data_IF_967582315699
#
_entry.id   IF_967582315699
#
_cell.length_a   1.000
_cell.length_b   1.000
_cell.length_c   1.000
_cell.angle_alpha   90.00
_cell.angle_beta   90.00
_cell.angle_gamma   90.00
#
_symmetry.space_group_name_H-M   'P 1'
#
loop_
_entity.id
_entity.type
_entity.pdbx_description
1 polymer ?
#
# COMPACT_ATOMS: atom_id res chain seq x y z
N UNK A 1 -14.00 2.48 -24.22
CA UNK A 1 -12.76 1.95 -23.84
C UNK A 1 -12.26 1.73 -22.95
N UNK A 2 -11.53 0.98 -22.53
CA UNK A 2 -11.48 0.36 -21.46
C UNK A 2 -9.66 1.38 -20.15
N UNK A 3 -9.95 1.96 -20.13
CA UNK A 3 -8.98 2.84 -19.90
C UNK A 3 -7.93 2.58 -18.81
N UNK A 4 -7.77 1.08 -18.64
CA UNK A 4 -6.98 0.24 -17.85
C UNK A 4 -6.28 -0.49 -18.50
N UNK A 5 -6.50 -1.45 -19.74
CA UNK A 5 -6.41 -1.60 -21.16
C UNK A 5 -5.46 -1.17 -21.91
N UNK A 6 -5.72 0.47 -21.52
CA UNK A 6 -4.69 1.73 -22.49
C UNK A 6 -3.61 1.74 -21.95
N UNK A 7 -3.81 1.39 -20.36
CA UNK A 7 -2.76 2.06 -19.59
C UNK A 7 -1.89 0.95 -19.77
N UNK A 8 -2.16 -0.41 -19.62
CA UNK A 8 -1.36 -1.50 -19.51
C UNK A 8 -0.33 -1.57 -21.03
N UNK A 9 -1.06 -1.05 -21.98
CA UNK A 9 -0.63 -1.32 -23.31
C UNK A 9 0.26 -0.39 -23.61
N UNK A 10 0.03 1.15 -23.68
CA UNK A 10 1.10 2.54 -23.13
C UNK A 10 2.19 2.07 -22.08
N UNK A 11 2.28 1.34 -20.97
CA UNK A 11 3.16 1.41 -20.54
C UNK A 11 3.68 -0.05 -20.51
N UNK A 12 3.93 -1.05 -20.64
CA UNK A 12 3.98 -2.51 -20.87
C UNK A 12 4.81 -3.09 -19.70
N UNK A 13 4.16 -3.05 -18.53
CA UNK A 13 4.82 -3.45 -16.91
C UNK A 13 5.04 -4.95 -17.14
N UNK A 14 6.81 -5.01 -16.28
CA UNK A 14 6.74 -5.90 -15.92
C UNK A 14 6.90 -6.22 -14.45
N UNK A 15 7.15 -7.18 -13.92
CA UNK A 15 7.60 -7.38 -12.06
C UNK A 15 8.67 -6.60 -12.17
N UNK A 16 9.71 -6.51 -12.53
CA UNK A 16 11.10 -5.95 -12.34
C UNK A 16 10.70 -4.16 -12.03
N UNK A 17 10.06 -3.83 -12.78
CA UNK A 17 9.54 -2.17 -12.99
C UNK A 17 8.46 -2.02 -11.69
N UNK A 18 7.69 -2.99 -11.56
CA UNK A 18 7.18 -3.09 -10.53
C UNK A 18 7.92 -2.72 -9.07
N UNK A 19 8.97 -3.75 -9.02
CA UNK A 19 9.62 -4.22 -8.09
C UNK A 19 10.55 -2.76 -7.74
N UNK A 20 10.79 -2.03 -8.73
CA UNK A 20 12.13 -1.22 -8.73
C UNK A 20 11.05 0.14 -8.81
N UNK A 21 9.92 0.27 -8.68
CA UNK A 21 9.44 1.72 -8.39
C UNK A 21 9.78 1.94 -7.04
N UNK A 22 10.08 3.33 -6.98
CA UNK A 22 10.73 4.20 -5.95
C UNK A 22 9.77 5.45 -5.80
N UNK A 23 9.96 5.87 -4.59
CA UNK A 23 9.51 7.08 -4.15
C UNK A 23 10.62 7.73 -3.23
N UNK A 24 10.38 9.08 -3.42
CA UNK A 24 11.31 9.93 -1.96
C UNK A 24 10.39 10.50 -1.29
N UNK A 25 10.90 10.12 -0.24
CA UNK A 25 10.51 10.36 1.27
C UNK A 25 11.65 11.88 2.01
N UNK A 26 11.03 12.11 2.91
CA UNK A 26 11.86 12.42 4.22
C UNK A 26 11.87 11.94 5.18
N UNK A 27 12.98 11.02 5.47
CA UNK A 27 13.39 10.42 6.70
C UNK A 27 13.52 10.76 7.73
N UNK A 28 13.53 12.30 7.51
CA UNK A 28 13.77 13.28 9.55
C UNK A 28 12.22 14.04 9.83
N UNK A 29 11.46 13.86 8.95
CA UNK A 29 10.28 14.43 9.70
C UNK A 29 9.37 13.12 9.76
N UNK A 30 9.44 12.02 9.50
CA UNK A 30 8.85 10.55 10.14
C UNK A 30 9.50 10.59 11.35
N UNK A 31 10.73 10.43 11.32
CA UNK A 31 11.54 10.29 12.93
C UNK A 31 10.98 11.46 13.63
N UNK A 32 11.21 12.71 13.69
CA UNK A 32 10.67 13.52 14.37
C UNK A 32 9.48 13.64 15.29
N UNK A 33 8.69 13.27 14.49
CA UNK A 33 7.10 13.16 14.62
C UNK A 33 6.44 11.87 15.00
N UNK A 34 7.40 10.85 15.08
CA UNK A 34 7.18 9.37 15.28
C UNK A 34 6.51 9.12 16.98
N UNK A 35 5.29 8.55 17.62
CA UNK A 35 5.10 8.50 18.28
C UNK A 35 6.28 7.55 19.68
N UNK A 36 6.79 8.57 20.74
CA UNK A 36 7.08 8.03 21.98
C UNK A 36 6.54 6.90 22.36
N UNK A 37 5.04 6.67 22.40
CA UNK A 37 4.56 5.51 23.35
C UNK A 37 4.99 3.90 22.63
N UNK A 38 5.70 4.29 20.76
CA UNK A 38 5.33 3.34 20.12
C UNK A 38 6.89 2.80 20.48
N UNK A 39 7.38 3.33 21.68
CA UNK A 39 9.09 2.88 21.45
C UNK A 39 10.08 2.41 21.43
N UNK A 40 9.62 2.38 19.46
CA UNK A 40 10.80 1.96 18.51
C UNK A 40 10.16 2.45 17.54
N UNK A 41 11.74 3.12 17.03
CA UNK A 41 11.50 4.15 16.09
C UNK A 41 12.05 3.23 14.67
N UNK A 42 11.05 2.97 13.18
CA UNK A 42 11.88 2.87 11.93
C UNK A 42 13.13 3.30 11.66
N UNK A 43 13.68 2.26 11.19
CA UNK A 43 15.51 2.64 11.02
C UNK A 43 15.61 3.79 9.93
N UNK A 44 14.54 5.11 9.93
CA UNK A 44 14.85 6.01 9.46
C UNK A 44 16.36 6.81 9.68
N UNK A 45 16.98 6.95 8.66
CA UNK A 45 18.28 7.99 8.99
C UNK A 45 17.83 9.16 9.27
N UNK A 46 19.20 10.29 9.67
CA UNK A 46 18.40 11.23 9.61
C UNK A 46 18.59 12.38 8.81
N UNK A 47 18.48 11.80 7.44
CA UNK A 47 19.02 12.59 6.08
C UNK A 47 17.38 13.17 5.33
N UNK A 48 17.63 14.28 5.41
CA UNK A 48 16.38 15.27 4.39
C UNK A 48 15.81 14.76 3.23
N UNK A 49 16.22 13.77 2.58
CA UNK A 49 15.58 13.27 1.61
C UNK A 49 16.43 11.49 1.44
N UNK A 50 15.29 10.63 1.25
CA UNK A 50 15.90 9.64 1.29
C UNK A 50 14.64 8.81 -0.25
N UNK A 51 15.22 7.69 -0.93
CA UNK A 51 14.16 7.20 -1.99
C UNK A 51 13.75 5.44 -1.08
N UNK A 52 12.94 4.89 -1.42
CA UNK A 52 12.35 3.53 -0.78
C UNK A 52 11.54 3.16 -2.10
N UNK A 53 12.00 1.80 -2.30
CA UNK A 53 11.13 0.87 -3.66
C UNK A 53 10.05 -0.20 -2.73
N UNK A 54 9.36 -0.61 -3.99
CA UNK A 54 8.25 -1.62 -3.69
C UNK A 54 9.38 -2.93 -3.09
N UNK A 55 10.16 -3.40 -3.23
CA UNK A 55 10.97 -4.33 -3.29
C UNK A 55 11.27 -3.73 -1.49
N UNK A 56 11.80 -3.15 -1.17
CA UNK A 56 12.33 -2.50 0.25
C UNK A 56 11.21 -2.55 1.21
N UNK A 57 10.22 -2.18 0.59
CA UNK A 57 8.81 -1.99 1.59
C UNK A 57 8.32 -3.75 1.74
N UNK A 58 8.44 -4.42 0.75
CA UNK A 58 7.86 -5.71 1.08
C UNK A 58 8.97 -6.57 2.05
N UNK A 59 10.53 -6.09 1.98
CA UNK A 59 11.38 -7.13 2.45
C UNK A 59 11.17 -6.63 4.35
N UNK A 60 10.68 -5.44 4.51
CA UNK A 60 10.13 -5.06 6.07
C UNK A 60 8.89 -5.86 6.08
N UNK A 61 7.75 -6.47 5.10
CA UNK A 61 6.76 -6.64 5.53
C UNK A 61 7.01 -7.95 5.79
N UNK A 62 7.96 -8.99 5.24
CA UNK A 62 8.62 -10.37 5.22
C UNK A 62 9.51 -10.62 6.52
N UNK A 63 9.95 -9.19 7.17
CA UNK A 63 10.57 -9.64 8.43
C UNK A 63 9.59 -9.43 9.34
N UNK A 64 8.40 -8.79 9.10
CA UNK A 64 7.44 -8.90 10.19
C UNK A 64 6.95 -10.56 10.36
N UNK A 65 6.45 -10.77 9.16
CA UNK A 65 5.43 -12.18 9.26
C UNK A 65 6.82 -12.94 9.52
N UNK A 66 8.20 -13.12 9.01
CA UNK A 66 9.10 -14.58 9.29
C UNK A 66 9.68 -13.89 10.72
N UNK A 67 9.18 -12.98 11.58
CA UNK A 67 9.47 -12.91 13.11
C UNK A 67 8.04 -13.06 14.17
N UNK A 68 7.15 -13.81 13.55
CA UNK A 68 5.75 -13.73 13.98
C UNK A 68 5.02 -12.40 14.21
N UNK A 69 5.38 -11.51 13.93
CA UNK A 69 4.64 -10.14 14.23
C UNK A 69 5.51 -9.98 15.27
N UNK A 70 6.60 -10.29 15.31
CA UNK A 70 7.47 -8.80 16.47
C UNK A 70 7.07 -7.45 16.40
N UNK A 71 6.54 -6.87 17.55
CA UNK A 71 6.38 -5.72 17.74
C UNK A 71 7.56 -4.82 16.80
N UNK A 72 8.61 -4.78 17.14
CA UNK A 72 9.87 -3.69 16.18
C UNK A 72 9.63 -3.80 14.98
N UNK A 73 9.03 -5.48 14.37
CA UNK A 73 9.05 -5.93 13.15
C UNK A 73 7.73 -4.88 12.68
N UNK A 74 6.64 -5.38 12.76
CA UNK A 74 5.53 -4.53 12.53
C UNK A 74 6.16 -2.78 12.41
N UNK A 75 5.76 -2.78 13.57
CA UNK A 75 6.36 -0.89 13.52
C UNK A 75 7.52 -0.80 12.37
N UNK A 76 8.25 -1.60 12.04
CA UNK A 76 9.21 -1.03 11.01
C UNK A 76 8.67 -1.24 9.62
N UNK A 77 7.65 -2.04 9.56
CA UNK A 77 7.15 -2.06 8.09
C UNK A 77 6.19 -1.16 7.89
N UNK A 78 5.02 -0.94 8.91
CA UNK A 78 4.14 0.40 8.76
C UNK A 78 4.64 1.89 9.01
N UNK A 79 5.97 1.79 8.97
CA UNK A 79 6.42 2.56 8.77
C UNK A 79 7.20 2.74 7.17
N UNK A 80 7.99 1.92 7.01
CA UNK A 80 8.08 1.84 5.59
C UNK A 80 7.02 1.79 4.60
N UNK A 81 5.54 1.11 4.63
CA UNK A 81 4.80 1.43 3.71
C UNK A 81 3.84 3.08 3.97
N UNK A 82 4.16 3.60 5.39
CA UNK A 82 3.55 4.98 5.40
C UNK A 82 4.46 5.77 4.43
N UNK A 83 5.80 5.37 4.65
CA UNK A 83 6.86 6.74 3.98
C UNK A 83 6.65 6.52 2.45
N UNK A 84 6.63 5.09 1.89
CA UNK A 84 6.42 4.71 0.28
C UNK A 84 4.85 5.54 -0.32
N UNK A 85 3.66 5.19 1.06
CA UNK A 85 2.28 5.73 0.69
C UNK A 85 2.35 7.21 0.65
N UNK A 86 3.31 7.90 1.54
CA UNK A 86 3.19 9.49 1.75
C UNK A 86 4.36 10.05 0.38
N UNK A 87 5.36 9.19 0.36
CA UNK A 87 6.39 10.29 -0.28
C UNK A 87 6.85 11.06 0.26
N UNK A 88 6.86 12.37 -0.45
CA UNK A 88 7.22 14.36 0.01
C UNK A 88 5.83 14.34 0.32
N UNK A 89 4.52 14.13 0.09
CA UNK A 89 3.53 14.99 0.53
C UNK A 89 3.04 15.44 1.94
N UNK A 90 2.21 16.05 1.89
CA UNK A 90 1.81 16.23 3.71
C UNK A 90 1.08 15.12 3.95
N UNK A 91 0.50 13.83 3.41
CA UNK A 91 -0.29 12.83 4.44
C UNK A 91 0.53 12.34 5.14
N UNK A 92 1.83 12.68 5.66
CA UNK A 92 2.81 12.00 6.81
C UNK A 92 1.71 12.78 8.13
N UNK A 93 1.22 13.99 8.04
CA UNK A 93 0.91 14.52 9.12
C UNK A 93 -0.16 14.49 9.87
N UNK A 94 -1.57 13.41 8.99
CA UNK A 94 -2.26 12.85 9.71
C UNK A 94 -2.49 11.36 9.84
N UNK A 95 -1.23 10.80 8.95
CA UNK A 95 -0.70 9.55 9.55
C UNK A 95 0.28 9.45 10.39
N UNK A 96 0.73 10.37 11.48
CA UNK A 96 1.65 10.47 12.29
C UNK A 96 0.80 10.66 13.08
N UNK A 97 -1.01 11.84 13.32
CA UNK A 97 -2.04 12.07 13.94
C UNK A 97 -2.25 10.46 14.24
N UNK A 98 -2.67 9.50 13.36
CA UNK A 98 -2.99 8.54 13.54
C UNK A 98 -1.91 7.61 14.54
N UNK A 99 -0.66 7.55 14.55
CA UNK A 99 0.07 6.67 15.19
C UNK A 99 -0.02 7.74 16.49
N UNK A 100 0.10 8.72 16.66
CA UNK A 100 -0.02 9.78 18.22
C UNK A 100 -1.52 8.90 18.75
N UNK A 101 -2.19 8.91 18.29
CA UNK A 101 -3.45 7.90 19.06
C UNK A 101 -3.22 6.91 19.57
N UNK A 102 -2.83 6.70 20.84
CA UNK A 102 -2.45 5.60 21.25
C UNK A 102 -3.36 4.31 20.78
N UNK A 103 -5.10 4.24 21.02
CA UNK A 103 -5.85 3.38 20.76
C UNK A 103 -5.90 2.70 19.44
N UNK A 104 -5.73 4.05 18.42
CA UNK A 104 -5.50 3.61 16.70
C UNK A 104 -4.28 3.08 16.85
N UNK A 105 -3.47 3.15 17.34
CA UNK A 105 -1.97 2.45 16.81
C UNK A 105 -1.89 0.94 17.93
N UNK A 106 -2.60 0.96 18.28
CA UNK A 106 -2.40 -0.49 19.25
C UNK A 106 -3.56 -1.02 18.65
N UNK A 107 -4.53 -0.33 18.05
CA UNK A 107 -5.71 -1.51 16.90
C UNK A 107 -4.67 -1.56 15.65
N UNK A 108 -3.93 -0.60 15.26
CA UNK A 108 -3.10 -1.26 14.13
C UNK A 108 -1.97 -2.65 14.37
N UNK A 109 -1.60 -2.13 15.40
CA UNK A 109 -0.49 -3.47 15.42
C UNK A 109 -1.11 -4.51 15.90
N UNK A 110 -2.24 -4.50 16.43
CA UNK A 110 -2.71 -5.59 16.97
C UNK A 110 -3.76 -6.42 15.36
N UNK A 111 -4.43 -5.39 14.61
CA UNK A 111 -4.81 -6.14 13.14
C UNK A 111 -3.84 -6.18 12.17
N UNK A 112 -3.22 -6.03 12.03
CA UNK A 112 -1.90 -6.61 11.05
C UNK A 112 -1.84 -8.22 11.23
N UNK A 113 -1.24 -8.83 11.84
CA UNK A 113 -1.43 -10.31 12.14
C UNK A 113 -2.43 -10.79 11.64
N UNK A 114 -3.93 -10.08 11.34
CA UNK A 114 -5.00 -11.08 11.74
C UNK A 114 -5.55 -10.89 9.82
N UNK A 115 -4.98 -10.13 9.45
CA UNK A 115 -5.41 -9.28 8.12
C UNK A 115 -5.11 -10.77 7.03
N UNK A 116 -3.66 -11.75 7.79
CA UNK A 116 -3.70 -12.81 6.35
C UNK A 116 -4.95 -13.64 6.25
N UNK A 117 -5.29 -13.79 7.13
CA UNK A 117 -6.34 -15.15 7.18
C UNK A 117 -7.61 -14.50 6.54
N UNK A 118 -7.75 -13.33 5.81
CA UNK A 118 -8.54 -12.57 5.59
C UNK A 118 -8.70 -12.08 3.61
N UNK A 119 -9.79 -12.14 2.89
CA UNK A 119 -9.58 -11.60 1.31
C UNK A 119 -9.47 -10.17 1.48
N UNK A 120 -8.37 -10.09 0.42
CA UNK A 120 -8.07 -8.51 0.02
C UNK A 120 -9.28 -7.71 0.51
N UNK A 121 -10.64 -7.63 -0.07
CA UNK A 121 -11.49 -6.38 0.45
C UNK A 121 -11.90 -6.38 2.05
N UNK A 122 -11.94 -7.84 3.10
CA UNK A 122 -11.79 -7.67 3.87
C UNK A 122 -10.99 -7.27 4.99
N UNK A 123 -9.54 -7.52 4.37
CA UNK A 123 -8.53 -6.65 4.79
C UNK A 123 -8.38 -5.31 4.85
N UNK A 124 -8.68 -5.05 3.73
CA UNK A 124 -8.77 -3.34 3.78
C UNK A 124 -9.99 -2.64 4.51
N UNK A 125 -10.42 -3.51 4.76
CA UNK A 125 -11.99 -3.27 5.54
C UNK A 125 -11.34 -3.10 7.06
N UNK A 126 -11.05 -4.24 7.39
CA UNK A 126 -9.94 -4.00 8.70
C UNK A 126 -9.43 -3.07 9.25
N UNK A 127 -8.68 -2.85 8.11
CA UNK A 127 -7.76 -1.66 8.51
C UNK A 127 -8.72 -0.14 7.97
N UNK A 128 -9.42 0.04 7.75
CA UNK A 128 -10.64 1.54 7.20
C UNK A 128 -11.30 1.52 8.59
N UNK A 129 -12.10 0.45 8.79
CA UNK A 129 -12.25 0.45 10.08
C UNK A 129 -11.97 0.78 11.38
N UNK A 130 -10.66 0.31 11.91
CA UNK A 130 -9.77 1.52 12.91
C UNK A 130 -9.78 2.58 12.72
N UNK A 131 -10.02 3.51 11.75
CA UNK A 131 -9.64 4.56 10.97
C UNK A 131 -8.54 4.79 10.14
N UNK A 132 -7.89 3.85 9.86
CA UNK A 132 -6.71 4.26 8.92
C UNK A 132 -7.29 4.92 7.53
N UNK A 133 -6.60 5.59 7.12
CA UNK A 133 -7.00 6.31 5.56
C UNK A 133 -6.95 5.33 4.67
N UNK A 134 -8.48 5.47 3.81
CA UNK A 134 -8.53 4.34 2.76
C UNK A 134 -7.20 3.94 1.98
N UNK A 135 -6.32 5.16 1.36
CA UNK A 135 -5.26 5.16 0.26
C UNK A 135 -4.41 4.47 1.49
N UNK A 136 -3.62 4.21 2.57
CA UNK A 136 -2.75 3.77 3.46
C UNK A 136 -3.62 2.37 3.96
N UNK A 137 -4.75 2.30 4.33
CA UNK A 137 -4.90 0.79 4.21
C UNK A 137 -4.80 -0.19 3.19
N UNK A 138 -5.13 0.60 1.99
CA UNK A 138 -4.74 -0.26 1.37
C UNK A 138 -2.88 -0.64 0.89
N UNK A 139 -2.10 0.13 1.06
CA UNK A 139 -0.92 0.22 1.18
C UNK A 139 -0.24 -1.50 2.31
N UNK A 140 -1.11 -0.84 3.21
CA UNK A 140 -0.55 -1.80 4.46
C UNK A 140 -1.06 -3.31 3.97
N UNK A 141 -2.30 -3.55 3.55
CA UNK A 141 -2.71 -4.74 2.57
C UNK A 141 -2.12 -5.28 1.61
N UNK A 142 -1.81 -4.26 0.85
CA UNK A 142 -0.81 -4.74 -0.51
C UNK A 142 0.96 -5.01 -0.09
N UNK A 143 1.38 -4.52 0.38
CA UNK A 143 2.33 -4.95 0.89
C UNK A 143 2.42 -6.22 2.20
N UNK A 144 1.84 -6.28 3.02
CA UNK A 144 1.58 -7.52 3.73
C UNK A 144 1.50 -8.33 3.01
N UNK A 145 0.47 -8.70 1.98
CA UNK A 145 0.73 -9.53 1.66
C UNK A 145 1.41 -9.88 0.46
N UNK A 146 2.87 -9.24 0.15
CA UNK A 146 3.77 -9.49 -0.51
C UNK A 146 3.77 -9.69 -1.80
N UNK A 147 4.95 -9.65 -2.77
CA UNK A 147 4.92 -9.60 -4.31
C UNK A 147 4.07 -10.83 -5.06
N UNK A 148 3.41 -10.11 -6.06
CA UNK A 148 2.15 -10.74 -6.71
C UNK A 148 2.82 -11.42 -8.22
N UNK A 149 2.50 -12.60 -8.39
CA UNK A 149 2.67 -14.19 -9.41
C UNK A 149 1.49 -13.94 -10.36
N UNK A 150 1.09 -14.41 -11.64
CA UNK A 150 0.16 -14.78 -12.12
C UNK A 150 -0.50 -15.39 -11.88
N UNK A 151 -1.77 -15.19 -11.96
CA UNK A 151 -2.43 -15.79 -11.08
C UNK A 151 -3.13 -15.53 -9.65
N UNK A 152 -2.30 -14.84 -8.98
CA UNK A 152 -2.63 -14.42 -7.60
C UNK A 152 -3.50 -13.11 -7.38
N UNK A 153 -4.47 -13.03 -6.52
CA UNK A 153 -5.53 -12.21 -6.31
C UNK A 153 -5.53 -11.63 -4.84
N UNK A 154 -4.19 -10.94 -4.86
CA UNK A 154 -3.72 -9.81 -3.66
C UNK A 154 -4.48 -8.53 -3.53
N UNK A 155 -4.41 -7.74 -2.53
CA UNK A 155 -4.44 -7.03 -2.32
C UNK A 155 -3.76 -5.76 -3.23
N UNK A 156 -4.40 -4.92 -3.73
CA UNK A 156 -4.09 -3.89 -4.73
C UNK A 156 -3.68 -2.22 -3.91
N UNK A 157 -2.69 -1.16 -4.00
CA UNK A 157 -2.90 0.27 -3.87
C UNK A 157 -4.09 0.45 -4.76
N UNK A 158 -4.79 1.11 -4.09
CA UNK A 158 -6.02 1.94 -4.40
C UNK A 158 -5.27 4.01 -4.24
N UNK A 159 -5.93 4.22 -5.15
CA UNK A 159 -5.68 5.99 -5.36
C UNK A 159 -6.42 6.89 -5.90
N UNK A 160 -6.52 8.00 -5.75
CA UNK A 160 -7.79 9.00 -6.82
C UNK A 160 -7.17 8.58 -8.02
N UNK A 161 -6.71 8.86 -8.61
CA UNK A 161 -6.06 8.45 -10.20
C UNK A 161 -6.68 7.13 -10.56
N UNK A 162 -6.04 6.03 -9.85
CA UNK A 162 -6.43 4.62 -10.16
C UNK A 162 -7.85 4.28 -9.69
N UNK A 163 -8.99 4.82 -9.11
CA UNK A 163 -10.04 4.84 -8.99
C UNK A 163 -10.82 5.34 -10.02
N UNK A 164 -10.26 6.59 -10.34
CA UNK A 164 -11.24 6.91 -12.16
C UNK A 164 -10.69 6.21 -12.91
N UNK A 165 -9.39 6.08 -12.88
CA UNK A 165 -9.11 4.96 -14.13
C UNK A 165 -10.19 3.63 -14.34
N UNK A 166 -10.21 3.13 -13.28
CA UNK A 166 -10.99 1.71 -13.10
C UNK A 166 -12.43 2.00 -12.74
N UNK A 167 -13.09 3.41 -13.24
CA UNK A 167 -14.10 3.69 -13.33
C UNK A 167 -15.03 4.10 -11.68
N UNK A 168 -14.47 4.26 -10.79
CA UNK A 168 -14.91 4.39 -9.83
C UNK A 168 -15.62 5.99 -9.95
N UNK A 169 -17.07 6.76 -9.35
CA UNK A 169 -17.15 7.55 -9.12
C UNK A 169 -16.42 8.21 -8.05
N UNK A 170 -16.42 7.88 -7.00
CA UNK A 170 -15.13 8.58 -5.60
C UNK A 170 -13.69 8.16 -6.08
N UNK A 171 -13.27 9.08 -5.31
CA UNK A 171 -11.76 9.27 -5.88
C UNK A 171 -11.07 9.43 -4.18
N UNK A 172 -11.78 9.30 -2.97
CA UNK A 172 -11.77 9.29 -2.48
C UNK A 172 -12.53 8.43 -0.98
N UNK A 173 -12.04 8.04 -0.15
CA UNK A 173 -13.37 7.38 1.14
C UNK A 173 -13.92 6.28 0.94
N UNK A 174 -13.27 5.31 -0.10
CA UNK A 174 -14.19 4.12 -0.63
C UNK A 174 -14.25 3.04 0.33
N UNK A 175 -15.07 2.84 0.62
CA UNK A 175 -16.01 1.32 1.22
C UNK A 175 -15.29 0.36 0.69
N UNK A 176 -15.40 -0.98 1.09
CA UNK A 176 -14.70 -2.16 1.21
C UNK A 176 -15.57 -2.43 0.03
N UNK A 177 -17.12 -2.28 0.23
CA UNK A 177 -17.46 -2.67 -1.66
C UNK A 177 -16.74 -1.81 -2.83
N UNK A 178 -17.08 -0.68 -2.37
CA UNK A 178 -16.07 0.06 -3.65
C UNK A 178 -14.34 -0.25 -3.98
N UNK A 179 -13.30 -0.80 -2.86
CA UNK A 179 -12.19 -1.26 -2.81
C UNK A 179 -12.45 -2.61 -3.84
N UNK A 180 -13.65 -3.29 -3.65
CA UNK A 180 -13.96 -4.76 -4.09
C UNK A 180 -14.10 -4.58 -5.98
N UNK A 181 -15.29 -3.74 -6.12
CA UNK A 181 -15.36 -3.08 -7.07
C UNK A 181 -13.62 -3.05 -8.38
N UNK A 182 -13.01 -2.42 -7.28
CA UNK A 182 -11.44 -1.27 -8.16
C UNK A 182 -10.87 -3.21 -8.41
N UNK A 183 -10.66 -4.20 -7.53
CA UNK A 183 -9.96 -5.08 -8.07
C UNK A 183 -10.47 -5.96 -9.18
N UNK A 184 -11.77 -6.17 -9.11
CA UNK A 184 -12.49 -6.60 -10.03
C UNK A 184 -11.93 -5.83 -11.33
N UNK A 185 -12.28 -4.81 -11.65
CA UNK A 185 -12.24 -3.82 -12.71
C UNK A 185 -10.66 -4.16 -12.76
N UNK A 186 -9.80 -4.37 -12.52
CA UNK A 186 -8.57 -4.59 -12.50
C UNK A 186 -8.29 -5.83 -13.49
N UNK A 187 -8.58 -7.00 -12.45
CA UNK A 187 -8.74 -8.36 -12.78
C UNK A 187 -9.17 -8.92 -14.11
N UNK A 188 -10.66 -8.38 -14.36
CA UNK A 188 -11.14 -8.83 -15.94
C UNK A 188 -10.24 -7.64 -16.78
N UNK A 189 -9.74 -6.27 -16.83
CA UNK A 189 -8.65 -5.74 -17.74
C UNK A 189 -7.34 -6.96 -17.59
N UNK A 190 -6.90 -7.17 -16.93
CA UNK A 190 -5.85 -8.22 -16.90
C UNK A 190 -6.14 -9.44 -17.86
N UNK A 191 -7.24 -9.88 -17.45
CA UNK A 191 -7.75 -11.22 -18.22
C UNK A 191 -8.24 -10.92 -19.50
N UNK A 192 -8.34 -9.28 -20.13
CA UNK A 192 -8.84 -9.04 -21.87
C UNK A 192 -7.27 -8.70 -22.00
N UNK A 193 -6.05 -8.45 -21.69
CA UNK A 193 -4.48 -8.29 -22.13
C UNK A 193 -4.18 -9.66 -22.57
N UNK A 194 -3.57 -10.59 -20.73
CA UNK A 194 -2.93 -11.09 -20.99
C UNK A 194 -3.00 -11.72 -19.48
N UNK A 195 -4.02 -12.56 -19.16
CA UNK A 195 -4.02 -13.82 -17.71
C UNK A 195 -2.59 -14.00 -17.23
N UNK A 196 -1.24 -13.94 -17.83
CA UNK A 196 -0.26 -14.03 -17.27
C UNK A 196 0.65 -12.69 -16.37
N UNK A 197 -0.36 -11.65 -16.35
CA UNK A 197 0.24 -9.93 -16.04
C UNK A 197 -0.38 -10.35 -14.34
N UNK A 198 1.03 -10.23 -13.13
CA UNK A 198 0.60 -9.64 -12.23
C UNK A 198 -0.50 -8.84 -12.04
N UNK A 199 -1.70 -8.76 -11.45
CA UNK A 199 -2.46 -7.66 -11.04
C UNK A 199 -2.14 -6.42 -10.52
N UNK A 200 -0.44 -6.17 -9.60
CA UNK A 200 -0.14 -4.88 -9.38
C UNK A 200 1.39 -4.60 -10.68
N UNK A 201 1.29 -5.58 -11.44
CA UNK A 201 2.06 -4.98 -12.84
C UNK A 201 0.90 -3.80 -13.61
N UNK A 202 -0.44 -4.77 -13.58
CA UNK A 202 -1.83 -3.79 -14.07
C UNK A 202 -2.23 -2.64 -13.30
N UNK A 203 -1.95 -2.59 -12.11
CA UNK A 203 -2.00 -1.60 -10.75
C UNK A 203 -1.25 -0.57 -10.96
N UNK A 204 0.09 -1.20 -11.39
CA UNK A 204 1.53 0.00 -11.66
C UNK A 204 1.29 0.79 -13.01
N UNK A 205 1.12 0.21 -14.00
CA UNK A 205 1.12 0.97 -15.45
C UNK A 205 -0.43 1.83 -15.38
N UNK A 206 -1.52 1.71 -14.57
CA UNK A 206 -2.67 2.66 -14.34
C UNK A 206 -2.00 3.38 -13.28
N UNK A 207 -0.95 3.38 -12.93
CA UNK A 207 -0.14 4.64 -11.84
C UNK A 207 0.55 5.48 -13.35
N UNK A 208 1.53 4.72 -13.69
CA UNK A 208 2.57 5.62 -14.77
C UNK A 208 2.12 5.92 -16.18
N UNK A 209 0.69 5.86 -16.54
CA UNK A 209 0.10 6.04 -17.72
C UNK A 209 -0.06 7.36 -17.66
N UNK A 210 -0.62 8.02 -16.10
CA UNK A 210 -1.06 9.43 -16.13
C UNK A 210 0.37 10.57 -15.43
N UNK A 211 1.27 9.37 -14.88
CA UNK A 211 2.46 10.24 -14.55
C UNK A 211 3.03 11.21 -15.26
#
# INVERSE_FOLDING_TARGET
>A
MNQIVDAVNKVSPTTERVMNDSVTFSPRRWKSGWPFHLRHVPPFRDDATASITRAEVFRFAEGAVASGYARERVIDFIGAAFAYGAGQSQAVLPLQQFLRNKAKAASLLKTIPALESKEPAAQYEALTSIGLPAKFASYVAYFLAGPQAAGEDKPLVICSNRAKIAGLEKDSDWSAADYGTYLAAIREARDSVDPELPLDAVEWAMRESVR
#
